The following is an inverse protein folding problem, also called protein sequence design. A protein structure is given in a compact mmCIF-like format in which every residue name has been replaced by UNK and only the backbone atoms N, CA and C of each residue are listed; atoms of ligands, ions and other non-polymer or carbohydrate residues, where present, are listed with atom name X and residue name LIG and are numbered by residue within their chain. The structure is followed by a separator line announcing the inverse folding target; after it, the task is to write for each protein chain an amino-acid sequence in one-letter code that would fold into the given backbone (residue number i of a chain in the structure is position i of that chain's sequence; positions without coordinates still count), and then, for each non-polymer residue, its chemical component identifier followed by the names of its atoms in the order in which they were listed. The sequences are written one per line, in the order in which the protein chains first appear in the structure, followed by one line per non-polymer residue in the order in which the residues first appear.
data_IF_840658889931
#
_entry.id   IF_840658889931
#
_cell.length_a   1.000
_cell.length_b   1.000
_cell.length_c   1.000
_cell.angle_alpha   90.00
_cell.angle_beta   90.00
_cell.angle_gamma   90.00
#
_symmetry.space_group_name_H-M   'P 1'
#
loop_
_entity.id
_entity.type
_entity.pdbx_description
1 polymer ?
#
# COMPACT_ATOMS: atom_id res chain seq x y z
N UNK A 1 -21.17 -1.77 -9.47
CA UNK A 1 -19.52 -0.95 -10.16
C UNK A 1 -19.50 -2.66 -11.38
N UNK A 2 -18.72 -2.01 -12.09
CA UNK A 2 -18.31 -2.59 -13.23
C UNK A 2 -17.66 -4.14 -12.04
N UNK A 3 -17.44 -5.23 -12.68
CA UNK A 3 -16.80 -6.49 -12.07
C UNK A 3 -15.21 -6.24 -12.21
N UNK A 4 -14.90 -5.33 -12.77
CA UNK A 4 -13.40 -4.94 -13.17
C UNK A 4 -12.76 -3.97 -11.96
N UNK A 5 -13.38 -3.75 -11.17
CA UNK A 5 -12.77 -2.65 -9.96
C UNK A 5 -12.50 -3.29 -8.82
N UNK A 6 -13.14 -4.60 -8.78
CA UNK A 6 -12.64 -5.45 -7.76
C UNK A 6 -11.40 -5.69 -7.48
N UNK A 7 -10.79 -6.60 -8.54
CA UNK A 7 -9.48 -6.87 -8.98
C UNK A 7 -8.79 -5.79 -9.02
N UNK A 8 -8.57 -4.50 -9.33
CA UNK A 8 -8.09 -3.69 -9.34
C UNK A 8 -7.98 -2.96 -8.04
N UNK A 9 -8.76 -2.62 -6.92
CA UNK A 9 -8.68 -2.62 -6.12
C UNK A 9 -7.82 -3.45 -5.05
N UNK A 10 -8.33 -4.99 -4.78
CA UNK A 10 -7.54 -6.17 -4.49
C UNK A 10 -6.00 -6.15 -4.55
N UNK A 11 -5.78 -5.86 -5.78
CA UNK A 11 -4.41 -5.88 -6.38
C UNK A 11 -3.01 -4.97 -5.44
N UNK A 12 -3.48 -3.79 -4.80
CA UNK A 12 -2.97 -3.56 -4.02
C UNK A 12 -2.97 -3.76 -2.01
N UNK A 13 -4.44 -4.44 -2.13
CA UNK A 13 -4.45 -4.51 -0.94
C UNK A 13 -4.29 -5.96 -0.28
N UNK A 14 -4.19 -6.80 -1.45
CA UNK A 14 -3.37 -8.61 -0.91
C UNK A 14 -2.09 -8.35 -0.76
N UNK A 15 -1.23 -7.86 -1.25
CA UNK A 15 0.34 -7.45 -1.12
C UNK A 15 0.21 -6.94 0.43
N UNK A 16 -0.63 -6.07 0.56
CA UNK A 16 -0.45 -5.16 1.98
C UNK A 16 -0.66 -6.35 2.92
N UNK A 17 -2.00 -6.75 2.68
CA UNK A 17 -2.81 -7.92 3.98
C UNK A 17 -1.41 -9.18 4.02
N UNK A 18 -0.59 -9.63 3.17
CA UNK A 18 -0.15 -10.49 2.73
C UNK A 18 1.15 -10.38 4.13
N UNK A 19 2.01 -8.62 3.35
CA UNK A 19 2.80 -8.44 4.47
C UNK A 19 2.82 -8.45 5.60
N UNK A 20 1.45 -8.05 6.48
CA UNK A 20 1.30 -7.75 7.93
C UNK A 20 0.95 -9.38 8.22
N UNK A 21 0.32 -10.55 7.56
CA UNK A 21 0.69 -11.52 7.78
C UNK A 21 1.61 -12.42 7.80
N UNK A 22 2.60 -12.08 6.74
CA UNK A 22 4.22 -12.82 7.10
C UNK A 22 4.94 -11.99 8.10
N UNK A 23 4.70 -11.22 8.53
CA UNK A 23 5.59 -10.38 9.28
C UNK A 23 4.96 -10.75 11.15
N UNK A 24 3.36 -11.17 10.78
CA UNK A 24 2.87 -11.55 12.40
C UNK A 24 3.56 -13.32 12.65
N UNK A 25 3.45 -14.03 11.29
CA UNK A 25 3.69 -15.34 11.31
C UNK A 25 5.43 -15.96 11.82
N UNK A 26 6.24 -14.78 11.19
CA UNK A 26 7.44 -14.66 11.00
C UNK A 26 7.84 -14.73 12.33
N UNK A 27 8.70 -15.82 13.03
CA UNK A 27 9.85 -15.45 14.22
C UNK A 27 10.86 -14.87 13.48
N UNK A 28 11.35 -13.56 13.82
CA UNK A 28 12.45 -12.42 13.48
C UNK A 28 13.93 -12.87 15.06
N UNK A 29 15.03 -13.01 14.37
CA UNK A 29 16.12 -13.11 15.55
C UNK A 29 16.00 -11.49 15.93
N UNK A 30 15.52 -10.31 15.64
CA UNK A 30 15.74 -9.30 16.30
C UNK A 30 14.20 -8.71 16.00
N UNK A 31 13.70 -8.18 17.19
CA UNK A 31 12.59 -7.49 17.11
C UNK A 31 12.21 -6.19 16.24
N UNK A 32 13.84 -5.50 16.32
CA UNK A 32 13.35 -4.38 15.43
C UNK A 32 13.63 -4.41 13.96
N UNK A 33 14.00 -5.81 13.61
CA UNK A 33 13.46 -5.65 11.99
C UNK A 33 12.01 -6.33 11.76
N UNK A 34 10.96 -7.10 12.89
CA UNK A 34 10.08 -7.37 12.59
C UNK A 34 9.10 -5.51 12.76
N UNK A 35 9.27 -4.75 13.37
CA UNK A 35 9.23 -3.57 13.17
C UNK A 35 8.81 -2.94 12.40
N UNK A 36 10.33 -2.57 11.61
CA UNK A 36 10.53 -2.00 10.13
C UNK A 36 9.99 -2.87 9.37
N UNK A 37 9.60 -4.10 8.77
CA UNK A 37 8.78 -4.59 8.17
C UNK A 37 7.56 -4.49 8.15
N UNK A 38 6.73 -4.51 9.38
CA UNK A 38 5.41 -4.16 9.10
C UNK A 38 5.18 -2.51 9.70
N UNK A 39 6.08 -1.73 9.83
CA UNK A 39 6.31 -0.26 9.77
C UNK A 39 6.37 0.08 7.30
N UNK A 40 6.96 -0.68 7.05
CA UNK A 40 6.87 -0.61 6.00
C UNK A 40 6.03 -1.06 5.09
N UNK A 41 4.94 -2.13 5.63
CA UNK A 41 3.76 -2.61 4.83
C UNK A 41 2.60 -1.33 5.30
N UNK A 42 2.60 -1.09 6.15
CA UNK A 42 1.92 -0.13 6.61
C UNK A 42 1.88 1.13 6.05
N UNK A 43 3.29 1.84 6.18
CA UNK A 43 3.51 3.14 5.70
C UNK A 43 4.27 3.32 4.01
N UNK A 44 4.04 2.11 3.29
CA UNK A 44 4.34 2.38 2.08
C UNK A 44 3.46 2.75 0.99
N UNK A 45 2.11 2.27 1.56
CA UNK A 45 0.51 3.02 0.95
C UNK A 45 0.68 4.59 1.24
N UNK A 46 1.06 4.74 2.01
CA UNK A 46 0.48 6.31 2.82
C UNK A 46 1.65 7.03 2.08
N UNK A 47 2.84 7.06 2.14
CA UNK A 47 3.77 7.58 1.17
C UNK A 47 3.58 7.46 -0.28
N UNK A 48 3.74 6.19 -0.73
CA UNK A 48 2.66 6.31 -2.28
C UNK A 48 1.51 7.51 -2.38
N UNK A 49 0.64 7.14 -1.47
CA UNK A 49 -0.54 8.18 -1.63
C UNK A 49 -0.08 9.47 -1.40
N UNK A 50 0.61 9.56 -0.46
CA UNK A 50 1.38 11.62 -0.29
C UNK A 50 2.20 11.49 -1.24
N UNK A 51 3.15 10.82 -2.20
CA UNK A 51 3.94 11.46 -3.47
C UNK A 51 2.61 12.00 -4.39
N UNK A 52 1.33 10.83 -4.61
CA UNK A 52 0.27 11.32 -5.34
C UNK A 52 -0.03 12.60 -5.43
N UNK A 53 -0.44 12.69 -3.73
CA UNK A 53 -1.10 14.50 -3.44
C UNK A 53 -0.17 15.05 -3.78
N UNK A 54 1.40 14.94 -3.55
CA UNK A 54 1.57 16.40 -3.55
C UNK A 54 2.69 16.00 -5.60
N UNK A 55 2.51 15.16 -6.20
CA UNK A 55 3.22 15.93 -6.94
C UNK A 55 2.20 15.07 -8.44
N UNK A 56 1.27 14.10 -8.33
CA UNK A 56 0.06 13.76 -9.25
C UNK A 56 -1.07 14.71 -9.13
N UNK A 57 -1.75 15.66 -7.95
CA UNK A 57 -2.72 16.14 -7.89
C UNK A 57 -2.50 17.49 -8.57
N UNK A 58 -1.22 17.91 -8.24
CA UNK A 58 -1.04 19.58 -9.58
C UNK A 58 -1.01 19.35 -11.25
N UNK A 59 -1.35 17.49 -11.45
CA UNK A 59 -0.83 17.96 -12.56
C UNK A 59 -2.03 16.94 -12.91
N UNK A 60 -3.13 16.68 -12.45
CA UNK A 60 -4.19 16.05 -12.47
C UNK A 60 -5.14 17.23 -13.12
N UNK A 61 -5.17 17.19 -14.38
CA UNK A 61 -6.36 18.21 -15.00
C UNK A 61 -7.32 17.18 -15.48
N UNK A 62 -8.92 17.72 -14.65
CA UNK A 62 -10.05 17.09 -15.51
C UNK A 62 -10.29 17.26 -17.03
N UNK A 63 -10.18 15.82 -17.49
CA UNK A 63 -10.68 16.02 -18.55
C UNK A 63 -12.13 16.09 -18.77
N UNK A 64 -12.94 16.93 -18.77
CA UNK A 64 -13.79 17.46 -19.09
C UNK A 64 -14.02 17.24 -20.70
N UNK A 65 -14.18 15.63 -21.40
CA UNK A 65 -14.07 15.85 -22.81
C UNK A 65 -15.78 14.96 -22.87
#
# INVERSE_FOLDING_TARGET
MDPVYLPLLALPILPNLWCIWHAYRSEFDNPATKVLWMAAGVFLPVIGGLMYLIFGMRRARKNVA
#
